data_IF_021687352975
#
_entry.id   IF_021687352975
#
_cell.length_a   1.000
_cell.length_b   1.000
_cell.length_c   1.000
_cell.angle_alpha   90.00
_cell.angle_beta   90.00
_cell.angle_gamma   90.00
#
_symmetry.space_group_name_H-M   'P 1'
#
loop_
_entity.id
_entity.type
_entity.pdbx_description
1 polymer ?
#
# COMPACT_ATOMS: atom_id res chain seq x y z
N UNK A 1 9.96 27.55 -36.28
CA UNK A 1 8.89 26.95 -35.59
C UNK A 1 8.98 25.44 -35.62
N UNK A 2 9.45 24.66 -36.84
CA UNK A 2 10.02 23.16 -36.19
C UNK A 2 10.79 22.58 -35.59
N UNK A 3 11.48 23.26 -35.13
CA UNK A 3 12.74 23.01 -34.21
C UNK A 3 12.21 23.20 -32.50
N UNK A 4 11.58 24.74 -32.45
CA UNK A 4 10.79 24.41 -31.23
C UNK A 4 9.81 23.26 -31.03
N UNK A 5 9.05 22.65 -31.45
CA UNK A 5 7.76 21.94 -31.59
C UNK A 5 8.70 20.33 -30.87
N UNK A 6 10.14 20.03 -31.90
CA UNK A 6 10.91 18.89 -31.46
C UNK A 6 11.09 19.20 -30.15
N UNK A 7 11.95 20.28 -29.45
CA UNK A 7 11.99 20.46 -28.13
C UNK A 7 10.96 20.57 -27.15
N UNK A 8 9.70 20.69 -27.66
CA UNK A 8 8.24 20.37 -26.79
C UNK A 8 7.92 19.25 -26.72
N UNK A 9 8.27 18.48 -27.13
CA UNK A 9 8.38 16.24 -27.55
C UNK A 9 8.75 15.95 -26.59
N UNK A 10 10.68 16.80 -26.84
CA UNK A 10 11.45 16.01 -25.75
C UNK A 10 11.40 16.21 -24.86
N UNK A 11 11.06 17.28 -24.33
CA UNK A 11 10.71 17.62 -22.77
C UNK A 11 9.07 17.29 -21.96
N UNK A 12 8.67 16.78 -22.65
CA UNK A 12 6.95 15.74 -22.63
C UNK A 12 7.76 13.61 -22.16
N UNK A 13 8.87 13.63 -22.16
CA UNK A 13 9.52 12.49 -21.85
C UNK A 13 9.91 11.98 -19.90
N UNK A 14 10.20 13.72 -19.52
CA UNK A 14 10.98 13.73 -18.67
C UNK A 14 10.23 13.89 -17.09
N UNK A 15 8.77 13.38 -17.44
CA UNK A 15 8.18 12.64 -16.06
C UNK A 15 7.97 11.62 -16.14
N UNK A 16 8.22 10.53 -15.44
CA UNK A 16 8.53 9.08 -14.71
C UNK A 16 7.78 9.81 -13.54
N UNK A 17 7.05 9.26 -12.98
CA UNK A 17 6.97 9.83 -11.48
C UNK A 17 7.50 8.58 -10.91
N UNK A 18 8.47 9.38 -9.85
CA UNK A 18 9.37 7.67 -9.01
C UNK A 18 8.25 7.51 -8.69
N UNK A 19 8.04 6.31 -8.80
CA UNK A 19 7.04 5.54 -7.65
C UNK A 19 8.20 5.13 -6.77
N UNK A 20 7.79 6.06 -5.70
CA UNK A 20 8.18 5.68 -4.29
C UNK A 20 7.31 4.08 -3.92
N UNK A 21 7.81 3.01 -4.01
CA UNK A 21 7.61 1.85 -3.48
C UNK A 21 7.53 1.99 -1.63
N UNK A 22 6.58 2.37 -1.46
CA UNK A 22 6.52 2.15 0.02
C UNK A 22 6.50 1.06 0.43
N UNK A 23 7.62 0.81 1.15
CA UNK A 23 7.55 -0.67 2.05
C UNK A 23 6.64 -1.01 3.05
N UNK A 24 5.74 -1.15 2.60
CA UNK A 24 4.72 -1.55 3.92
C UNK A 24 5.02 -2.47 4.33
N UNK A 25 6.11 -3.31 4.97
CA UNK A 25 6.78 -4.00 6.10
C UNK A 25 6.04 -3.77 7.47
N UNK A 26 4.83 -4.29 7.96
CA UNK A 26 4.63 -4.19 8.99
C UNK A 26 5.36 -4.82 10.09
N UNK A 27 5.94 -4.29 10.77
CA UNK A 27 6.42 -4.17 12.24
C UNK A 27 5.72 -5.05 13.25
N UNK A 28 5.92 -6.64 13.63
CA UNK A 28 5.71 -7.09 14.78
C UNK A 28 6.29 -8.08 15.79
N UNK A 29 5.94 -8.07 16.78
CA UNK A 29 6.48 -9.18 18.06
C UNK A 29 5.16 -10.17 18.32
N UNK A 30 6.05 -11.44 18.31
CA UNK A 30 5.21 -12.27 18.69
C UNK A 30 4.92 -12.75 20.53
N UNK A 31 4.03 -13.08 21.01
CA UNK A 31 4.11 -13.06 22.49
C UNK A 31 3.14 -14.16 22.43
N UNK A 32 3.14 -15.48 23.62
CA UNK A 32 2.36 -16.16 23.82
C UNK A 32 1.40 -16.40 22.45
N UNK A 33 2.04 -16.87 21.42
CA UNK A 33 1.28 -17.51 20.47
C UNK A 33 0.27 -16.47 19.48
N UNK A 34 0.59 -14.97 20.00
CA UNK A 34 -0.40 -13.78 19.19
C UNK A 34 0.77 -12.77 18.89
N UNK A 35 0.55 -12.76 17.31
CA UNK A 35 0.83 -11.22 16.74
C UNK A 35 0.27 -9.99 17.34
N UNK A 36 1.50 -8.99 17.62
CA UNK A 36 0.94 -7.84 17.96
C UNK A 36 1.98 -7.08 17.06
N UNK A 37 1.24 -6.33 16.39
CA UNK A 37 1.67 -4.90 15.42
C UNK A 37 1.92 -3.89 15.89
N UNK A 38 3.14 -3.57 16.01
CA UNK A 38 3.56 -2.47 16.45
C UNK A 38 3.48 -1.07 15.66
N UNK A 39 2.86 -0.21 16.43
CA UNK A 39 2.59 1.04 16.40
C UNK A 39 3.62 1.96 16.82
N UNK A 40 3.42 3.49 16.06
CA UNK A 40 4.34 4.82 16.41
C UNK A 40 4.06 5.35 17.86
N UNK A 41 3.06 4.88 18.34
CA UNK A 41 2.35 5.41 19.69
C UNK A 41 3.47 4.98 21.04
N UNK A 42 3.90 5.94 21.52
CA UNK A 42 4.47 5.76 22.79
C UNK A 42 4.25 5.15 24.07
N UNK A 43 4.52 4.87 25.22
CA UNK A 43 4.16 4.05 26.17
C UNK A 43 5.01 5.41 27.58
N UNK A 44 4.49 5.66 28.16
CA UNK A 44 5.55 6.43 29.44
C UNK A 44 5.52 5.66 30.70
N UNK A 45 4.53 4.66 30.91
CA UNK A 45 4.66 3.90 32.34
C UNK A 45 4.59 2.71 31.58
N UNK A 46 5.32 1.44 32.04
CA UNK A 46 5.08 0.15 31.61
C UNK A 46 4.80 -0.80 33.45
N UNK A 47 4.11 -1.69 33.27
CA UNK A 47 4.29 -2.78 34.71
C UNK A 47 5.18 -3.60 34.63
N UNK A 48 4.72 -4.79 34.81
CA UNK A 48 5.66 -6.32 34.97
C UNK A 48 6.35 -6.59 33.42
N UNK A 49 7.53 -7.04 33.50
CA UNK A 49 7.93 -7.78 32.19
C UNK A 49 7.20 -8.75 31.81
N UNK A 50 6.81 -9.06 30.70
CA UNK A 50 6.08 -10.53 30.35
C UNK A 50 6.74 -11.26 29.25
N UNK A 51 7.73 -10.98 28.62
CA UNK A 51 8.38 -11.37 28.39
C UNK A 51 9.57 -10.86 27.47
N UNK A 52 10.19 -11.70 26.48
CA UNK A 52 10.93 -11.11 25.60
C UNK A 52 10.94 -11.45 24.55
N UNK A 53 11.80 -11.23 22.81
CA UNK A 53 12.42 -11.94 21.88
C UNK A 53 13.06 -12.60 22.03
N UNK A 54 12.84 -14.08 21.58
CA UNK A 54 14.03 -15.03 22.19
C UNK A 54 14.49 -15.65 20.44
N UNK A 55 14.07 -15.21 18.96
CA UNK A 55 13.88 -15.27 18.35
C UNK A 55 13.98 -13.63 17.18
N UNK A 56 14.97 -13.16 16.20
CA UNK A 56 14.40 -12.68 14.93
C UNK A 56 14.11 -13.47 13.64
N UNK A 57 13.28 -12.91 12.98
CA UNK A 57 12.22 -13.67 11.54
C UNK A 57 13.17 -13.16 10.79
N UNK A 58 14.22 -13.52 10.01
CA UNK A 58 14.95 -12.77 8.79
C UNK A 58 14.52 -13.33 7.69
N UNK A 59 13.51 -14.41 7.91
CA UNK A 59 13.30 -14.96 6.56
C UNK A 59 11.86 -15.54 6.54
N UNK A 60 11.11 -16.26 5.55
CA UNK A 60 9.31 -16.61 5.88
C UNK A 60 10.10 -18.14 6.15
N UNK A 61 10.30 -18.59 7.62
CA UNK A 61 10.16 -19.98 7.97
C UNK A 61 9.05 -19.54 9.07
N UNK A 62 9.52 -20.71 9.63
CA UNK A 62 8.34 -20.98 10.69
C UNK A 62 9.18 -20.67 11.96
N UNK A 63 8.72 -20.00 13.01
CA UNK A 63 9.43 -20.15 14.54
C UNK A 63 8.31 -20.42 15.89
N UNK A 64 8.90 -20.71 16.51
CA UNK A 64 8.36 -20.84 17.75
C UNK A 64 9.17 -20.18 18.66
N UNK A 65 7.38 -19.73 20.45
CA UNK A 65 8.20 -19.15 21.22
C UNK A 65 7.99 -17.41 20.40
N UNK A 66 8.40 -16.62 21.03
CA UNK A 66 8.54 -15.26 21.16
C UNK A 66 9.35 -15.08 19.77
N UNK A 67 8.65 -13.74 19.03
CA UNK A 67 9.95 -13.68 17.93
C UNK A 67 9.80 -12.26 17.50
N UNK A 68 10.60 -11.73 16.56
CA UNK A 68 10.15 -10.28 16.13
C UNK A 68 10.71 -9.98 14.52
N UNK A 69 10.13 -9.51 13.52
CA UNK A 69 10.51 -8.95 12.39
C UNK A 69 11.55 -7.98 12.37
N UNK A 70 11.67 -6.82 13.67
CA UNK A 70 12.25 -5.83 13.42
C UNK A 70 12.91 -5.98 15.19
N UNK A 71 12.99 -6.43 16.17
CA UNK A 71 13.30 -6.48 16.93
C UNK A 71 14.42 -7.55 17.34
N UNK A 72 15.22 -7.16 18.11
CA UNK A 72 16.64 -8.26 18.24
C UNK A 72 16.10 -8.85 19.75
N UNK A 73 16.87 -10.18 19.88
CA UNK A 73 16.99 -10.57 20.55
C UNK A 73 17.17 -10.29 22.13
N UNK A 74 16.14 -10.80 23.27
CA UNK A 74 16.45 -9.71 24.51
C UNK A 74 15.26 -8.71 24.54
N UNK A 75 14.78 -8.17 23.50
CA UNK A 75 14.06 -7.27 23.49
C UNK A 75 12.73 -7.10 24.49
N UNK A 76 12.29 -6.42 25.25
CA UNK A 76 11.54 -6.81 26.66
C UNK A 76 10.29 -6.48 25.87
N UNK A 77 9.02 -7.12 26.51
CA UNK A 77 7.99 -7.20 26.60
C UNK A 77 7.33 -6.78 28.11
N UNK A 78 6.29 -5.55 28.11
CA UNK A 78 5.62 -5.47 29.42
C UNK A 78 4.50 -4.98 29.49
N UNK A 79 3.31 -4.92 30.90
CA UNK A 79 2.40 -4.56 30.79
C UNK A 79 2.26 -3.05 30.53
N UNK A 80 1.09 -2.84 29.79
CA UNK A 80 0.71 -1.66 30.18
C UNK A 80 -0.42 -1.44 31.23
N UNK A 81 0.01 -0.42 32.06
CA UNK A 81 -1.02 -0.50 33.13
C UNK A 81 -2.48 0.08 32.44
N UNK A 82 -2.92 -1.11 33.32
CA UNK A 82 -4.95 -0.89 33.17
C UNK A 82 -5.26 -1.16 31.71
N UNK A 83 -4.12 -1.96 31.24
CA UNK A 83 -4.74 -2.37 29.84
C UNK A 83 -4.20 -3.76 29.91
N UNK A 84 -5.20 -5.02 29.25
CA UNK A 84 -5.25 -6.25 29.30
C UNK A 84 -4.25 -6.54 28.24
N UNK A 85 -2.74 -7.63 28.21
CA UNK A 85 -2.00 -8.08 27.92
C UNK A 85 -2.43 -9.20 26.48
N UNK A 86 -3.35 -9.54 26.43
CA UNK A 86 -4.29 -9.76 25.34
C UNK A 86 -5.18 -8.64 24.32
N UNK A 87 -4.87 -7.53 24.89
CA UNK A 87 -5.15 -6.26 23.77
C UNK A 87 -4.33 -5.75 23.44
N UNK A 88 -3.44 -5.54 23.85
CA UNK A 88 -1.60 -4.76 24.15
C UNK A 88 -1.05 -4.93 24.57
N UNK A 89 0.45 -4.78 24.92
CA UNK A 89 1.84 -4.57 25.13
C UNK A 89 2.63 -3.50 25.06
N UNK A 90 3.40 -3.43 25.90
CA UNK A 90 4.85 -2.31 25.68
C UNK A 90 5.70 -3.13 24.62
N UNK A 91 6.58 -2.58 24.20
CA UNK A 91 7.52 -3.08 23.74
C UNK A 91 8.83 -2.44 23.73
N UNK A 92 9.93 -2.98 24.20
CA UNK A 92 11.06 -1.47 24.63
C UNK A 92 11.90 -1.53 23.07
N UNK A 93 11.49 0.00 23.07
CA UNK A 93 12.52 0.27 21.56
C UNK A 93 14.27 0.30 21.62
N UNK A 94 14.12 1.44 23.11
CA UNK A 94 15.44 2.18 23.36
C UNK A 94 15.58 2.15 25.09
N UNK A 95 16.59 2.50 25.70
CA UNK A 95 16.50 1.97 27.10
C UNK A 95 15.51 3.31 27.69
N UNK A 96 14.63 2.51 28.53
CA UNK A 96 13.43 3.39 28.28
C UNK A 96 12.26 4.03 27.94
N UNK A 97 12.33 3.90 26.42
CA UNK A 97 11.73 3.65 25.36
C UNK A 97 10.82 2.55 24.91
N UNK A 98 9.30 2.97 25.33
CA UNK A 98 8.21 1.66 24.76
C UNK A 98 7.35 2.17 23.57
N UNK A 99 6.84 1.10 22.98
CA UNK A 99 6.07 1.74 21.98
C UNK A 99 5.15 0.75 21.98
N UNK A 100 3.74 0.52 21.41
CA UNK A 100 2.51 0.02 21.72
C UNK A 100 2.33 -1.21 20.52
N UNK A 101 2.18 -2.05 21.11
CA UNK A 101 1.99 -3.59 20.40
C UNK A 101 0.69 -4.05 20.67
N UNK A 102 -0.05 -3.25 19.00
CA UNK A 102 -1.80 -3.89 19.34
C UNK A 102 -1.48 -5.35 18.50
N UNK A 103 -2.84 -6.30 19.91
CA UNK A 103 -2.73 -7.53 18.99
C UNK A 103 -3.58 -7.61 17.84
N UNK A 104 -3.44 -8.16 16.64
CA UNK A 104 -3.97 -8.10 15.45
C UNK A 104 -4.48 -9.48 15.53
N UNK A 105 -6.41 -9.37 15.25
CA UNK A 105 -6.97 -11.02 14.89
C UNK A 105 -6.34 -11.49 13.74
N UNK A 106 -5.32 -10.75 12.91
CA UNK A 106 -5.27 -11.39 11.63
C UNK A 106 -3.76 -12.44 11.62
N UNK A 107 -3.12 -13.32 11.52
CA UNK A 107 -2.11 -13.92 11.59
C UNK A 107 -2.36 -14.62 9.99
N UNK A 108 -2.53 -13.98 8.57
CA UNK A 108 -2.26 -14.04 7.46
C UNK A 108 -1.43 -14.33 6.95
N UNK A 109 -0.47 -15.42 6.64
CA UNK A 109 0.92 -14.52 5.35
C UNK A 109 0.13 -14.17 4.56
N UNK A 110 -0.37 -13.50 4.11
CA UNK A 110 -1.08 -12.86 3.39
C UNK A 110 -1.07 -11.31 3.70
N UNK A 111 0.08 -10.43 3.42
CA UNK A 111 -0.11 -9.23 3.46
C UNK A 111 -0.80 -8.61 2.47
N UNK A 112 -2.43 -8.72 1.78
CA UNK A 112 -3.33 -8.29 1.36
C UNK A 112 -3.99 -7.28 1.79
N UNK A 113 -3.18 -5.91 1.41
CA UNK A 113 -3.41 -4.83 2.02
C UNK A 113 -4.90 -4.74 1.23
N UNK A 114 -5.90 -4.77 1.31
CA UNK A 114 -7.03 -4.57 0.45
C UNK A 114 -6.33 -3.30 0.39
N UNK A 115 -6.26 -3.22 -1.44
CA UNK A 115 -5.89 -1.47 -1.88
C UNK A 115 -7.34 -1.15 -1.63
N UNK A 116 -7.08 0.10 -1.25
CA UNK A 116 -8.15 0.92 -1.57
C UNK A 116 -7.57 1.76 -3.28
N UNK A 117 -8.34 0.62 -3.91
CA UNK A 117 -8.61 1.35 -5.32
C UNK A 117 -9.29 2.25 -5.08
N UNK A 118 -8.88 3.68 -4.72
CA UNK A 118 -9.33 4.54 -4.31
C UNK A 118 -10.21 4.91 -5.17
N UNK A 119 -11.45 5.27 -5.52
CA UNK A 119 -12.90 5.33 -6.15
C UNK A 119 -12.33 6.43 -7.54
N UNK A 120 -10.84 7.08 -7.21
CA UNK A 120 -10.48 8.49 -8.61
C UNK A 120 -10.67 7.33 -9.69
N UNK A 121 -9.17 5.92 -9.34
CA UNK A 121 -8.75 5.18 -10.52
C UNK A 121 -9.92 4.35 -11.19
N UNK A 122 -11.03 4.28 -10.40
CA UNK A 122 -11.95 3.72 -11.50
C UNK A 122 -13.03 4.23 -12.61
N UNK A 123 -12.96 5.46 -11.99
CA UNK A 123 -14.11 6.75 -12.58
C UNK A 123 -12.64 6.89 -13.87
N UNK A 124 -11.54 6.70 -13.80
CA UNK A 124 -10.61 7.15 -14.92
C UNK A 124 -10.69 6.10 -16.14
N UNK A 125 -10.72 5.07 -15.81
CA UNK A 125 -11.00 4.01 -16.58
C UNK A 125 -12.17 4.79 -17.52
N UNK A 126 -13.32 4.27 -17.07
CA UNK A 126 -14.95 4.64 -17.27
C UNK A 126 -14.66 6.26 -18.20
N UNK A 127 -14.03 6.87 -18.02
CA UNK A 127 -13.47 7.94 -18.71
C UNK A 127 -13.27 8.43 -20.24
N UNK A 128 -11.90 7.11 -20.18
CA UNK A 128 -11.29 6.81 -21.50
C UNK A 128 -12.41 5.63 -22.25
N UNK A 129 -13.09 4.74 -21.58
CA UNK A 129 -14.25 4.05 -22.46
C UNK A 129 -15.16 4.84 -23.31
N UNK A 130 -16.11 5.93 -22.45
CA UNK A 130 -16.93 6.49 -22.66
C UNK A 130 -16.43 7.16 -23.94
N UNK A 131 -15.07 8.11 -23.99
CA UNK A 131 -14.37 9.03 -24.47
C UNK A 131 -14.23 8.34 -26.60
N UNK A 132 -14.00 6.91 -25.87
CA UNK A 132 -13.76 6.36 -26.92
C UNK A 132 -14.91 5.55 -27.99
N UNK A 133 -15.72 5.68 -27.02
CA UNK A 133 -17.15 5.13 -27.88
C UNK A 133 -17.98 6.35 -28.61
N UNK A 134 -17.48 7.50 -28.14
CA UNK A 134 -18.13 9.11 -28.74
C UNK A 134 -16.99 9.74 -29.53
N UNK A 135 -16.24 8.68 -29.98
CA UNK A 135 -15.33 8.95 -30.87
C UNK A 135 -15.62 8.01 -32.17
N UNK A 136 -15.60 6.86 -31.68
CA UNK A 136 -15.90 5.86 -32.80
C UNK A 136 -16.96 6.21 -33.30
N UNK A 137 -18.28 6.66 -32.33
CA UNK A 137 -19.66 7.45 -33.01
C UNK A 137 -19.43 8.54 -34.11
N UNK A 138 -18.43 9.29 -33.96
CA UNK A 138 -18.29 10.35 -34.45
C UNK A 138 -17.47 10.30 -35.32
N UNK A 139 -16.70 8.85 -35.74
CA UNK A 139 -15.89 8.86 -37.34
C UNK A 139 -16.99 7.90 -37.50
N UNK A 140 -17.94 7.22 -37.44
CA UNK A 140 -18.41 6.46 -38.51
C UNK A 140 -19.61 7.38 -38.94
N UNK A 141 -20.18 8.66 -38.42
CA UNK A 141 -21.27 9.23 -38.86
C UNK A 141 -20.23 10.33 -39.94
N UNK A 142 -19.07 10.73 -39.40
CA UNK A 142 -18.20 11.39 -40.58
C UNK A 142 -18.08 10.49 -41.65
N UNK A 143 -17.91 9.33 -41.78
CA UNK A 143 -16.70 8.70 -42.83
C UNK A 143 -18.88 8.09 -43.39
N UNK A 144 -19.49 8.11 -42.66
CA UNK A 144 -20.56 7.79 -43.37
C UNK A 144 -21.72 8.88 -44.49
N UNK A 145 -21.25 10.19 -44.26
CA UNK A 145 -21.23 10.94 -44.99
C UNK A 145 -20.46 11.49 -45.68
N UNK A 146 -19.54 11.21 -46.16
CA UNK A 146 -18.51 11.04 -47.33
C UNK A 146 -18.90 10.01 -48.01
N UNK A 147 -19.13 8.89 -47.33
CA UNK A 147 -19.59 8.03 -48.57
C UNK A 147 -20.82 8.66 -49.43
N UNK A 148 -21.77 8.96 -48.97
CA UNK A 148 -23.05 9.10 -49.56
C UNK A 148 -22.53 10.65 -50.50
N UNK A 149 -21.81 11.48 -50.08
CA UNK A 149 -21.46 12.49 -50.87
C UNK A 149 -20.71 12.17 -52.31
N UNK A 150 -20.16 11.41 -52.31
CA UNK A 150 -19.68 10.58 -53.35
C UNK A 150 -20.26 10.27 -54.91
N UNK A 151 -21.48 9.28 -53.98
CA UNK A 151 -22.81 8.88 -54.52
C UNK A 151 -23.08 9.67 -56.08
N UNK A 152 -23.66 10.82 -54.72
CA UNK A 152 -24.38 11.71 -55.21
C UNK A 152 -23.52 12.60 -56.58
N UNK A 153 -22.11 12.71 -56.24
CA UNK A 153 -21.21 13.33 -57.42
C UNK A 153 -20.45 12.31 -58.61
N UNK A 154 -21.41 11.03 -58.12
CA UNK A 154 -20.98 9.81 -59.29
C UNK A 154 -22.15 10.32 -60.41
N UNK A 155 -23.49 10.48 -59.87
CA UNK A 155 -25.03 10.30 -60.74
C UNK A 155 -25.29 11.71 -61.59
N UNK A 156 -24.38 12.85 -60.73
CA UNK A 156 -24.32 14.00 -61.64
C UNK A 156 -23.66 14.41 -62.93
#
# INVERSE_FOLDING_TARGET
MKQVLAWLVLLSWVVVPAQAFANYASFFVVYEDHVYELSSETVEEVGEKLGEVTEYADRAEFYSGNFSNAYEVGTAYYEIPGVDPSEKIAVEESPGVYIVGKRSVEFSAQGVQESQLSTQSIGSIFSFIVLGLIGLFLFRRISFRKNNKKEEDLEA
#
